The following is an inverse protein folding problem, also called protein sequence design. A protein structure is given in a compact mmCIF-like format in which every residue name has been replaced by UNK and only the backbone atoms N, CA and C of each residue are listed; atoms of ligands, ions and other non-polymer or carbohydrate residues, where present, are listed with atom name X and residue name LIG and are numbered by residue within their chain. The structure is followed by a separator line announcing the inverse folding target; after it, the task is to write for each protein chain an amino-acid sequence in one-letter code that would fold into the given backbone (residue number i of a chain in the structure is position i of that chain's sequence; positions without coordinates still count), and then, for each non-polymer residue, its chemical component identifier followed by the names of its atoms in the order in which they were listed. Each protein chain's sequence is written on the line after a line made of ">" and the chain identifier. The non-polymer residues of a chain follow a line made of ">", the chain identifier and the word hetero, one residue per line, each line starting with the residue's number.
data_IF_969986634539
#
_entry.id   IF_969986634539
#
_cell.length_a   1.000
_cell.length_b   1.000
_cell.length_c   1.000
_cell.angle_alpha   90.00
_cell.angle_beta   90.00
_cell.angle_gamma   90.00
#
_symmetry.space_group_name_H-M   'P 1'
#
loop_
_entity.id
_entity.type
_entity.pdbx_description
1 polymer ?
#
# COMPACT_ATOMS: atom_id res chain seq x y z
N UNK A 1 -21.17 1.87 9.57
CA UNK A 1 -20.17 0.27 9.79
C UNK A 1 -18.96 1.27 10.68
N UNK A 2 -18.58 0.89 11.53
CA UNK A 2 -17.34 1.91 12.44
C UNK A 2 -16.06 1.28 11.27
N UNK A 3 -14.86 2.18 11.49
CA UNK A 3 -13.75 2.59 11.06
C UNK A 3 -13.12 0.78 11.21
N UNK A 4 -12.95 0.42 12.20
CA UNK A 4 -12.80 -1.24 12.65
C UNK A 4 -13.32 -1.90 11.99
N UNK A 5 -14.50 -2.47 11.57
CA UNK A 5 -15.25 -3.12 10.60
C UNK A 5 -14.98 -3.21 9.12
N UNK A 6 -15.12 -1.84 8.83
CA UNK A 6 -14.77 -1.43 7.18
C UNK A 6 -13.35 -2.07 7.23
N UNK A 7 -12.02 -1.91 7.55
CA UNK A 7 -10.47 -2.12 7.63
C UNK A 7 -10.42 -3.77 7.66
N UNK A 8 -11.21 -4.23 8.61
CA UNK A 8 -10.82 -5.72 9.34
C UNK A 8 -12.06 -6.26 7.72
N UNK A 9 -13.20 -6.07 7.05
CA UNK A 9 -13.51 -6.61 6.15
C UNK A 9 -12.46 -6.23 4.84
N UNK A 10 -11.69 -5.75 4.83
CA UNK A 10 -10.55 -5.19 3.41
C UNK A 10 -9.45 -5.98 3.89
N UNK A 11 -9.18 -5.81 4.76
CA UNK A 11 -8.03 -6.80 4.97
C UNK A 11 -8.31 -8.14 4.56
N UNK A 12 -9.91 -8.72 5.02
CA UNK A 12 -9.93 -10.33 4.58
C UNK A 12 -9.98 -10.43 3.36
N UNK A 13 -10.57 -9.65 2.21
CA UNK A 13 -11.00 -9.62 1.20
C UNK A 13 -9.76 -9.15 0.32
N UNK A 14 -8.76 -8.23 0.66
CA UNK A 14 -7.13 -8.49 0.24
C UNK A 14 -6.21 -9.27 0.53
N UNK A 15 -6.34 -9.84 1.79
CA UNK A 15 -5.75 -11.43 1.81
C UNK A 15 -6.09 -12.29 1.05
N UNK A 16 -7.52 -12.76 0.98
CA UNK A 16 -7.92 -13.79 0.51
C UNK A 16 -7.69 -13.37 -1.02
N UNK A 17 -7.57 -12.44 -1.74
CA UNK A 17 -7.84 -12.49 -3.64
C UNK A 17 -5.75 -11.75 -3.39
N UNK A 18 -5.21 -11.98 -2.55
CA UNK A 18 -3.48 -11.77 -2.97
C UNK A 18 -3.43 -10.10 -4.03
N UNK A 19 -4.21 -8.85 -3.39
CA UNK A 19 -4.16 -8.20 -3.86
C UNK A 19 -3.55 -6.79 -3.49
N UNK A 20 -3.52 -5.62 -3.93
CA UNK A 20 -3.23 -4.15 -3.12
C UNK A 20 -4.51 -3.65 -3.10
N UNK A 21 -5.39 -3.43 -1.80
CA UNK A 21 -6.00 -2.71 -0.94
C UNK A 21 -5.89 -1.36 -1.27
N UNK A 22 -6.76 -0.46 -1.40
CA UNK A 22 -6.58 1.25 -1.47
C UNK A 22 -7.37 1.56 -0.13
N UNK A 23 -6.91 2.25 0.87
CA UNK A 23 -7.94 3.42 1.92
C UNK A 23 -7.69 4.95 1.00
N UNK A 24 -8.83 5.45 1.20
CA UNK A 24 -8.78 6.89 0.25
C UNK A 24 -9.34 6.86 1.92
N UNK A 25 -8.62 8.42 2.14
CA UNK A 25 -8.89 9.73 3.09
C UNK A 25 -9.68 10.97 2.63
N UNK A 26 -11.12 11.19 2.54
CA UNK A 26 -11.73 12.15 1.69
C UNK A 26 -11.73 13.83 2.07
N UNK A 27 -11.55 13.61 3.48
CA UNK A 27 -11.34 14.94 4.12
C UNK A 27 -9.90 14.93 4.19
N UNK A 28 -9.42 15.96 4.04
CA UNK A 28 -7.88 16.84 4.08
C UNK A 28 -7.99 17.38 5.60
N UNK A 29 -9.08 17.72 6.35
CA UNK A 29 -8.96 18.39 7.29
C UNK A 29 -8.99 17.55 8.48
N UNK A 30 -9.17 16.16 8.04
CA UNK A 30 -9.33 15.02 9.10
C UNK A 30 -8.45 13.93 8.41
N UNK A 31 -7.57 14.39 8.09
CA UNK A 31 -6.70 13.85 7.52
C UNK A 31 -5.67 12.95 8.27
N UNK A 32 -4.48 13.58 9.26
CA UNK A 32 -3.86 13.19 10.20
C UNK A 32 -4.55 12.79 11.29
N UNK A 33 -5.60 12.97 11.71
CA UNK A 33 -6.64 11.98 12.56
C UNK A 33 -7.30 10.63 11.97
N UNK A 34 -7.74 10.65 10.70
CA UNK A 34 -7.90 9.81 10.17
C UNK A 34 -6.91 8.60 9.72
N UNK A 35 -5.65 9.24 9.21
CA UNK A 35 -4.63 8.05 9.40
C UNK A 35 -4.12 7.46 10.67
N UNK A 36 -4.23 8.40 11.54
CA UNK A 36 -3.89 7.84 12.67
C UNK A 36 -4.82 6.46 13.15
N UNK A 37 -6.04 6.69 13.29
CA UNK A 37 -6.94 5.75 13.56
C UNK A 37 -6.93 4.69 12.50
N UNK A 38 -6.80 4.75 11.30
CA UNK A 38 -6.49 3.60 10.08
C UNK A 38 -5.24 2.84 10.36
N UNK A 39 -4.16 3.62 10.74
CA UNK A 39 -3.32 2.87 11.40
C UNK A 39 -3.15 2.14 12.64
N UNK A 40 -3.74 2.73 13.75
CA UNK A 40 -3.96 1.87 14.57
C UNK A 40 -4.58 0.60 14.53
N UNK A 41 -5.32 0.36 13.68
CA UNK A 41 -6.14 -0.67 13.57
C UNK A 41 -5.59 -1.55 12.63
N UNK A 42 -4.73 -1.34 11.76
CA UNK A 42 -3.58 -1.74 10.77
C UNK A 42 -2.93 -2.45 11.58
N UNK A 43 -2.59 -2.15 12.86
CA UNK A 43 -1.38 -2.52 13.71
C UNK A 43 -1.88 -3.44 14.45
N UNK A 44 -3.23 -3.23 14.72
CA UNK A 44 -3.90 -4.27 15.88
C UNK A 44 -4.61 -5.87 15.06
N UNK A 45 -4.05 -5.30 13.47
CA UNK A 45 -4.29 -6.53 12.70
C UNK A 45 -3.33 -7.33 12.19
N UNK A 46 -2.26 -6.98 12.75
CA UNK A 46 -0.98 -7.42 12.15
C UNK A 46 -0.61 -6.85 11.02
N UNK A 47 -0.61 -5.77 10.45
CA UNK A 47 -0.15 -5.32 9.12
C UNK A 47 0.66 -4.57 9.66
N UNK A 48 1.70 -4.37 9.03
CA UNK A 48 3.14 -3.95 9.50
C UNK A 48 3.09 -2.71 8.60
N UNK A 49 3.63 -1.54 9.27
CA UNK A 49 3.78 -0.35 8.56
C UNK A 49 5.25 -0.08 7.72
N UNK A 50 5.47 0.00 6.26
CA UNK A 50 6.19 0.08 5.78
C UNK A 50 6.45 1.39 5.44
N UNK A 51 7.81 2.80 5.50
CA UNK A 51 8.36 4.03 5.65
C UNK A 51 8.54 4.36 4.30
N UNK A 52 8.93 3.82 3.21
CA UNK A 52 9.28 3.69 2.12
C UNK A 52 9.15 2.54 1.02
N UNK A 53 10.00 2.86 0.02
CA UNK A 53 9.47 1.50 -0.93
C UNK A 53 10.75 0.47 -0.32
N UNK A 54 11.85 1.00 -0.08
CA UNK A 54 13.10 0.21 0.31
C UNK A 54 12.66 -0.80 1.51
N UNK A 55 11.36 -0.09 2.45
CA UNK A 55 11.16 -1.09 3.54
C UNK A 55 9.86 -2.27 2.86
N UNK A 56 8.86 -1.42 1.94
CA UNK A 56 7.99 -2.22 0.90
C UNK A 56 8.70 -3.32 0.46
N UNK A 57 9.95 -3.51 -0.59
CA UNK A 57 10.23 -4.16 -1.16
C UNK A 57 10.92 -5.38 0.20
N UNK A 58 11.52 -5.35 1.05
CA UNK A 58 11.90 -6.41 2.67
C UNK A 58 10.11 -6.97 2.94
N UNK A 59 9.34 -6.12 2.93
CA UNK A 59 8.09 -7.03 2.87
C UNK A 59 7.43 -7.90 2.09
N UNK A 60 7.65 -7.25 0.98
CA UNK A 60 7.57 -7.96 -0.06
C UNK A 60 8.60 -9.47 -0.40
N UNK A 61 9.86 -9.43 -0.53
CA UNK A 61 10.56 -10.61 -0.43
C UNK A 61 10.26 -11.57 1.17
N UNK A 62 9.66 -11.22 2.42
CA UNK A 62 9.59 -12.02 3.50
C UNK A 62 7.86 -12.04 3.27
N UNK A 63 7.02 -11.94 2.55
CA UNK A 63 5.71 -12.69 2.13
C UNK A 63 4.74 -12.26 3.40
N UNK A 64 5.15 -10.81 3.53
CA UNK A 64 4.81 -10.03 4.94
C UNK A 64 3.23 -9.51 4.40
N UNK A 65 2.67 -9.25 4.79
CA UNK A 65 1.99 -8.14 5.25
C UNK A 65 1.79 -6.92 5.56
N UNK A 66 1.54 -5.70 4.61
CA UNK A 66 1.58 -4.44 5.32
C UNK A 66 0.92 -3.21 4.67
N UNK A 67 1.14 -2.19 5.20
CA UNK A 67 0.34 -0.90 4.51
C UNK A 67 1.64 -0.06 4.71
N UNK A 68 1.30 1.03 3.22
CA UNK A 68 2.25 1.77 3.08
C UNK A 68 1.38 3.48 2.75
N UNK A 69 1.56 4.28 3.37
CA UNK A 69 1.09 5.43 3.92
C UNK A 69 2.33 6.73 2.84
N UNK A 70 1.67 7.35 1.69
CA UNK A 70 2.20 8.46 1.19
C UNK A 70 1.92 9.92 1.54
N UNK A 71 3.22 9.91 2.36
CA UNK A 71 3.57 11.60 3.18
C UNK A 71 3.18 12.42 2.41
N UNK A 72 3.90 12.24 0.76
CA UNK A 72 4.22 13.70 0.32
C UNK A 72 2.51 14.40 -0.54
N UNK A 73 2.58 14.66 -1.90
CA UNK A 73 1.71 15.18 -2.58
C UNK A 73 0.91 14.30 -3.40
N UNK A 74 1.91 13.77 -3.61
CA UNK A 74 1.55 11.93 -4.98
C UNK A 74 1.78 10.91 -4.66
N UNK A 75 1.25 9.91 -5.03
CA UNK A 75 2.56 8.74 -4.78
C UNK A 75 3.93 8.68 -5.32
N UNK A 76 4.42 8.04 -4.57
CA UNK A 76 6.29 7.98 -5.22
C UNK A 76 6.52 6.89 -6.37
N UNK A 77 6.90 7.71 -7.09
CA UNK A 77 7.32 7.04 -8.70
C UNK A 77 7.72 5.65 -8.29
N UNK A 78 8.68 5.27 -7.55
CA UNK A 78 8.81 4.10 -7.57
C UNK A 78 7.60 3.03 -6.44
N UNK A 79 6.88 3.73 -5.89
CA UNK A 79 5.52 3.15 -5.86
C UNK A 79 4.86 2.75 -6.68
N UNK A 80 4.54 3.62 -7.81
CA UNK A 80 4.03 3.42 -8.80
C UNK A 80 4.40 1.80 -9.66
N UNK A 81 5.90 2.20 -9.77
CA UNK A 81 6.51 0.73 -10.68
C UNK A 81 6.24 -0.78 -9.58
N UNK A 82 6.67 -0.63 -8.07
CA UNK A 82 6.04 -1.25 -7.57
C UNK A 82 4.68 -2.11 -7.62
N UNK A 83 3.42 -0.86 -7.70
CA UNK A 83 2.07 -1.25 -7.44
C UNK A 83 2.17 -1.66 -8.76
N UNK A 84 2.89 -1.74 -10.24
CA UNK A 84 2.53 -2.05 -11.57
C UNK A 84 2.82 -3.16 -11.54
N UNK A 85 4.12 -3.58 -11.08
CA UNK A 85 4.88 -5.21 -11.39
C UNK A 85 4.02 -5.89 -10.39
N UNK A 86 3.35 -5.78 -9.18
CA UNK A 86 2.95 -6.59 -8.11
C UNK A 86 2.18 -7.62 -8.20
N UNK A 87 1.44 -7.84 -9.46
CA UNK A 87 1.10 -9.04 -9.76
C UNK A 87 1.62 -9.88 -10.60
N UNK A 88 2.74 -9.36 -11.06
CA UNK A 88 4.00 -10.62 -11.91
C UNK A 88 4.35 -11.73 -10.83
N UNK A 89 4.19 -10.84 -9.48
CA UNK A 89 5.64 -11.86 -8.36
C UNK A 89 6.66 -11.42 -8.34
N UNK A 90 7.61 -10.64 -9.09
CA UNK A 90 8.60 -9.76 -9.34
C UNK A 90 8.43 -8.42 -9.70
N UNK A 91 9.22 -7.52 -8.81
CA UNK A 91 9.59 -6.14 -8.72
C UNK A 91 10.98 -5.92 -8.85
N UNK A 92 11.11 -5.19 -9.77
CA UNK A 92 12.49 -4.57 -10.26
C UNK A 92 12.83 -3.27 -10.28
N UNK A 93 13.18 -2.55 -8.83
CA UNK A 93 13.55 -1.03 -8.81
C UNK A 93 14.93 -0.63 -9.34
N UNK A 94 15.48 0.54 -9.90
CA UNK A 94 16.38 1.17 -10.31
C UNK A 94 17.22 1.90 -9.00
N UNK A 95 17.83 1.51 -7.64
CA UNK A 95 18.14 1.93 -6.46
C UNK A 95 19.19 3.12 -7.37
N UNK A 96 18.42 4.07 -7.59
CA UNK A 96 19.21 5.34 -7.83
C UNK A 96 20.24 6.24 -6.54
N UNK A 97 19.66 6.18 -5.57
CA UNK A 97 20.08 6.78 -4.50
C UNK A 97 21.18 6.11 -3.79
N UNK A 98 21.26 4.71 -3.74
CA UNK A 98 22.41 4.01 -3.18
C UNK A 98 23.69 3.32 -3.79
N UNK A 99 23.46 3.80 -5.57
CA UNK A 99 23.76 3.61 -6.51
C UNK A 99 24.33 2.23 -6.06
N UNK A 100 23.80 1.31 -5.91
CA UNK A 100 23.57 -0.30 -5.76
C UNK A 100 23.16 -0.99 -6.94
N UNK A 101 22.27 -0.71 -8.15
CA UNK A 101 22.50 -1.25 -9.14
C UNK A 101 20.83 -1.25 -9.25
N UNK A 102 20.13 -2.52 -10.22
CA UNK A 102 18.54 -3.03 -9.89
C UNK A 102 18.56 -3.79 -8.47
N UNK A 103 17.40 -3.09 -7.64
CA UNK A 103 17.22 -4.37 -6.52
C UNK A 103 15.90 -5.17 -7.17
N UNK A 104 15.97 -6.67 -7.30
CA UNK A 104 14.82 -7.31 -7.42
C UNK A 104 14.18 -8.48 -6.17
N UNK A 105 12.97 -8.27 -6.20
CA UNK A 105 12.46 -9.20 -5.60
C UNK A 105 11.51 -9.93 -5.82
N UNK A 106 10.90 -11.04 -5.60
CA UNK A 106 10.46 -12.17 -5.75
C UNK A 106 9.42 -12.62 -4.73
N UNK A 107 8.48 -12.67 -5.06
CA UNK A 107 7.48 -12.92 -3.96
C UNK A 107 6.08 -14.25 -4.52
N UNK A 108 5.10 -14.56 -3.94
CA UNK A 108 4.33 -15.38 -4.47
C UNK A 108 3.02 -14.41 -3.99
N UNK A 109 2.31 -13.48 -5.49
CA UNK A 109 1.38 -12.64 -4.90
C UNK A 109 -0.37 -12.85 -4.29
N UNK A 110 -0.32 -14.19 -4.19
CA UNK A 110 -1.37 -15.20 -3.53
C UNK A 110 -1.26 -14.91 -2.61
N UNK A 111 0.15 -15.33 -1.33
CA UNK A 111 0.54 -15.75 -0.61
C UNK A 111 0.74 -14.09 0.08
N UNK A 112 0.65 -12.79 -0.10
CA UNK A 112 1.04 -11.41 0.25
C UNK A 112 -0.27 -10.38 -0.23
N UNK A 113 -0.25 -9.67 0.73
CA UNK A 113 -1.13 -8.29 0.41
C UNK A 113 -0.51 -6.75 0.90
N UNK A 114 -0.70 -5.65 0.55
CA UNK A 114 -0.71 -4.76 0.69
C UNK A 114 -1.81 -4.11 1.11
N UNK A 115 -1.50 -2.92 1.95
CA UNK A 115 -2.58 -1.51 1.78
C UNK A 115 -2.46 -0.29 1.73
N UNK A 116 -2.50 0.35 0.40
CA UNK A 116 -2.30 1.69 -0.33
C UNK A 116 -3.23 2.47 0.57
N UNK A 117 -2.78 3.79 1.27
CA UNK A 117 -3.55 4.66 1.83
C UNK A 117 -3.07 5.96 1.73
N UNK A 118 -4.22 6.55 0.17
CA UNK A 118 -4.03 7.93 0.01
C UNK A 118 -4.80 8.50 0.39
N UNK A 119 -5.09 9.94 0.24
CA UNK A 119 -6.45 11.22 0.32
C UNK A 119 -6.51 11.19 -0.99
N UNK A 120 -8.05 11.84 -0.89
CA UNK A 120 -8.51 11.95 -2.75
C UNK A 120 -7.35 12.80 -3.49
N UNK A 121 -6.74 13.74 -2.69
CA UNK A 121 -5.66 14.80 -3.69
C UNK A 121 -4.89 14.23 -4.23
N UNK A 122 -4.03 13.14 -3.57
CA UNK A 122 -3.42 12.01 -3.60
C UNK A 122 -3.06 11.26 -4.88
N UNK A 123 -4.36 10.91 -4.41
CA UNK A 123 -4.93 10.11 -5.61
C UNK A 123 -5.23 10.70 -7.20
N UNK A 124 -5.73 11.53 -7.12
CA UNK A 124 -6.08 12.53 -8.33
C UNK A 124 -4.74 12.63 -8.85
N UNK A 125 -3.66 13.48 -8.16
CA UNK A 125 -2.26 13.51 -8.33
C UNK A 125 -1.54 12.66 -9.01
N UNK A 126 -1.79 10.99 -8.77
CA UNK A 126 -0.84 10.06 -8.85
C UNK A 126 -1.03 9.53 -10.23
N UNK A 127 -2.31 9.59 -10.78
CA UNK A 127 -2.43 8.95 -12.43
C UNK A 127 -3.18 7.47 -12.36
N UNK A 128 -2.91 6.92 -13.36
CA UNK A 128 -3.56 5.64 -13.52
C UNK A 128 -2.50 4.56 -12.73
N UNK A 129 -3.20 4.21 -11.78
CA UNK A 129 -3.20 2.87 -10.97
C UNK A 129 -4.04 2.17 -10.54
N UNK A 130 -4.94 2.84 -10.73
CA UNK A 130 -6.11 1.71 -10.50
C UNK A 130 -6.61 0.35 -11.04
N UNK A 131 -5.80 0.33 -12.11
CA UNK A 131 -5.95 -0.79 -13.12
C UNK A 131 -5.53 -2.00 -12.26
N UNK A 132 -4.09 -1.63 -11.09
CA UNK A 132 -3.58 -2.64 -10.40
C UNK A 132 -4.27 -2.43 -9.08
N UNK A 133 -5.18 -2.02 -8.43
CA UNK A 133 -5.36 -1.43 -7.47
C UNK A 133 -6.98 -3.07 -7.07
N UNK A 134 -7.26 -3.55 -6.16
CA UNK A 134 -8.53 -4.29 -5.43
C UNK A 134 -9.43 -3.31 -5.37
N UNK A 135 -10.12 -4.19 -4.04
CA UNK A 135 -10.91 -3.61 -3.15
C UNK A 135 -10.57 -2.24 -2.71
N UNK A 136 -11.61 -1.47 -2.29
CA UNK A 136 -11.12 0.50 -2.22
C UNK A 136 -12.01 0.24 -1.27
N UNK A 137 -11.69 0.97 -0.38
CA UNK A 137 -12.40 1.70 1.05
C UNK A 137 -12.21 2.95 1.32
N UNK A 138 -13.21 4.02 1.72
CA UNK A 138 -13.29 5.23 1.87
C UNK A 138 -14.06 6.03 3.14
N UNK A 139 -12.92 7.32 3.35
CA UNK A 139 -13.31 7.71 4.72
C UNK A 139 -13.21 8.91 4.83
#
# INVERSE_FOLDING_TARGET
>A
MDIASKIKKLIEVVGKLGEIGLIIIEDEKEKVGMQKQIAAELNQAGVASAKNYLEVMDFLEKSKAFYYLEETDKLDDLMLEIIAEYKTGIVSLQDRKNSTGLRTVKFNPNDNYFILILSRKQVEASGQFFEFIGPIESF
#
